data_IF_604201890921
#
_entry.id   IF_604201890921
#
_cell.length_a   1.000
_cell.length_b   1.000
_cell.length_c   1.000
_cell.angle_alpha   90.00
_cell.angle_beta   90.00
_cell.angle_gamma   90.00
#
_symmetry.space_group_name_H-M   'P 1'
#
loop_
_entity.id
_entity.type
_entity.pdbx_description
1 polymer ?
#
# COMPACT_ATOMS: atom_id res chain seq x y z
N UNK A 1 112.50 -31.39 -3.88
CA UNK A 1 112.98 -31.01 -2.79
C UNK A 1 111.36 -29.84 -1.75
N UNK A 2 110.69 -30.73 -1.20
CA UNK A 2 109.65 -29.90 -0.34
C UNK A 2 109.06 -28.63 -0.69
N UNK A 3 107.88 -28.30 -0.37
CA UNK A 3 106.87 -29.31 0.49
C UNK A 3 105.79 -28.29 0.45
N UNK A 4 104.26 -29.58 0.19
CA UNK A 4 102.88 -28.39 0.73
C UNK A 4 102.76 -27.58 1.84
N UNK A 5 102.04 -26.96 2.30
CA UNK A 5 100.63 -27.16 1.82
C UNK A 5 99.38 -25.88 1.92
N UNK A 6 98.47 -25.67 1.50
CA UNK A 6 97.28 -25.79 3.01
C UNK A 6 95.85 -25.63 1.89
N UNK A 7 94.90 -26.45 2.26
CA UNK A 7 93.50 -26.44 2.33
C UNK A 7 92.85 -25.11 2.56
N UNK A 8 92.32 -24.56 1.59
CA UNK A 8 90.79 -24.19 1.66
C UNK A 8 89.62 -24.38 1.23
N UNK A 9 88.42 -25.00 1.57
CA UNK A 9 87.15 -25.01 1.46
C UNK A 9 86.21 -24.13 0.64
N UNK A 10 85.62 -25.35 -0.12
CA UNK A 10 84.66 -25.02 -1.08
C UNK A 10 83.54 -24.09 -0.16
N UNK A 11 82.84 -23.62 -0.29
CA UNK A 11 81.45 -22.95 0.23
C UNK A 11 80.14 -23.76 -0.75
N UNK A 12 79.80 -24.02 -0.63
CA UNK A 12 78.39 -24.92 -1.17
C UNK A 12 77.23 -23.62 -1.02
N UNK A 13 76.77 -23.41 -2.69
CA UNK A 13 76.02 -22.38 -2.03
C UNK A 13 74.73 -22.58 -1.92
N UNK A 14 73.86 -22.48 -0.64
CA UNK A 14 72.65 -23.18 -0.24
C UNK A 14 71.40 -23.01 -1.34
N UNK A 15 70.78 -24.13 -1.97
CA UNK A 15 69.48 -23.98 -2.76
C UNK A 15 68.47 -23.10 -1.84
N UNK A 16 68.51 -22.63 -0.55
CA UNK A 16 67.48 -22.13 -0.62
C UNK A 16 67.17 -20.59 -1.05
N UNK A 17 67.73 -19.90 -1.93
CA UNK A 17 67.75 -18.69 -2.20
C UNK A 17 66.72 -18.35 -3.69
N UNK A 18 66.40 -19.86 -4.19
CA UNK A 18 66.28 -19.67 -5.96
C UNK A 18 64.28 -19.76 -5.57
N UNK A 19 63.99 -20.21 -4.64
CA UNK A 19 62.80 -20.80 -4.08
C UNK A 19 61.84 -19.32 -3.63
N UNK A 20 62.39 -17.88 -3.51
CA UNK A 20 61.40 -16.68 -2.99
C UNK A 20 60.61 -15.98 -4.40
N UNK A 21 61.68 -16.25 -5.66
CA UNK A 21 61.54 -15.39 -6.80
C UNK A 21 60.27 -15.78 -7.91
N UNK A 22 59.42 -16.70 -7.88
CA UNK A 22 58.44 -17.42 -8.22
C UNK A 22 57.44 -17.31 -7.52
N UNK A 23 57.22 -17.03 -6.48
CA UNK A 23 55.55 -16.73 -6.03
C UNK A 23 54.66 -15.37 -5.47
N UNK A 24 55.73 -14.50 -6.48
CA UNK A 24 55.24 -13.40 -6.05
C UNK A 24 54.10 -12.48 -7.63
N UNK A 25 53.98 -13.76 -8.28
CA UNK A 25 53.45 -13.25 -9.56
C UNK A 25 52.30 -13.90 -9.95
N UNK A 26 51.81 -14.97 -8.97
CA UNK A 26 50.39 -15.28 -9.47
C UNK A 26 49.15 -14.73 -8.16
N UNK A 27 49.40 -13.75 -7.55
CA UNK A 27 48.61 -12.97 -6.78
C UNK A 27 48.01 -11.48 -7.42
N UNK A 28 47.18 -12.26 -8.86
CA UNK A 28 46.51 -11.02 -9.14
C UNK A 28 45.42 -11.53 -10.17
N UNK A 29 44.26 -12.29 -9.56
CA UNK A 29 43.19 -12.54 -9.74
C UNK A 29 42.76 -13.12 -8.79
N UNK A 30 42.38 -12.41 -7.53
CA UNK A 30 41.15 -12.55 -6.52
C UNK A 30 40.26 -12.52 -7.42
N UNK A 31 39.05 -13.62 -7.42
CA UNK A 31 37.53 -13.58 -7.59
C UNK A 31 37.08 -12.49 -6.93
N UNK A 32 36.10 -11.48 -7.64
CA UNK A 32 35.47 -10.81 -7.30
C UNK A 32 34.92 -11.25 -5.65
N UNK A 33 35.87 -11.09 -4.49
CA UNK A 33 34.85 -10.68 -2.95
C UNK A 33 33.38 -11.93 -2.70
N UNK A 34 33.41 -13.19 -2.56
CA UNK A 34 32.77 -13.72 -2.37
C UNK A 34 31.84 -12.75 -1.08
N UNK A 35 30.31 -12.80 -1.21
CA UNK A 35 29.82 -12.12 -0.28
C UNK A 35 29.99 -12.77 1.18
N UNK A 36 30.80 -12.10 2.02
CA UNK A 36 30.71 -12.51 3.30
C UNK A 36 29.50 -11.91 3.79
N UNK A 37 28.23 -12.95 4.26
CA UNK A 37 27.05 -13.05 4.60
C UNK A 37 27.46 -12.02 5.84
N UNK A 38 27.30 -10.82 6.42
CA UNK A 38 27.83 -9.88 7.07
C UNK A 38 26.29 -10.30 7.98
N UNK A 39 26.28 -10.27 9.56
CA UNK A 39 25.40 -10.85 10.59
C UNK A 39 24.23 -10.07 10.13
N UNK A 40 23.39 -10.10 9.06
CA UNK A 40 22.09 -9.55 9.44
C UNK A 40 21.55 -9.78 10.36
N UNK A 41 21.07 -8.48 11.01
CA UNK A 41 20.20 -8.99 12.18
C UNK A 41 19.11 -10.00 11.52
N UNK A 42 18.74 -11.01 12.05
CA UNK A 42 17.96 -12.11 11.84
C UNK A 42 16.55 -11.72 11.92
N UNK A 43 16.05 -12.12 11.26
CA UNK A 43 14.21 -11.62 11.25
C UNK A 43 13.69 -13.06 12.04
N UNK A 44 13.47 -12.89 13.34
CA UNK A 44 13.22 -13.80 14.20
C UNK A 44 11.56 -14.13 14.06
N UNK A 45 11.37 -15.56 14.21
CA UNK A 45 9.84 -15.67 14.08
C UNK A 45 9.39 -14.92 15.38
N UNK A 46 9.71 -14.89 16.55
CA UNK A 46 9.19 -14.57 17.63
C UNK A 46 8.93 -13.22 17.98
N UNK A 47 9.55 -12.73 16.82
CA UNK A 47 9.47 -10.85 17.00
C UNK A 47 7.99 -10.87 16.10
N UNK A 48 7.86 -11.66 14.52
CA UNK A 48 7.43 -11.38 13.94
C UNK A 48 5.64 -11.63 14.38
N UNK A 49 5.66 -13.31 15.39
CA UNK A 49 4.65 -12.99 15.78
C UNK A 49 4.18 -12.67 17.01
N UNK A 50 5.11 -11.87 17.37
CA UNK A 50 4.51 -10.92 18.92
C UNK A 50 4.06 -9.59 18.19
N UNK A 51 4.27 -8.95 17.10
CA UNK A 51 3.53 -8.02 16.47
C UNK A 51 2.28 -8.27 15.79
N UNK A 52 1.99 -9.76 14.78
CA UNK A 52 0.69 -9.74 15.22
C UNK A 52 -0.17 -9.94 15.80
N UNK A 53 0.14 -10.90 16.39
CA UNK A 53 -0.37 -11.25 18.20
C UNK A 53 -1.08 -9.89 18.68
N UNK A 54 -0.36 -8.71 18.71
CA UNK A 54 -0.78 -7.43 19.26
C UNK A 54 -1.38 -6.88 18.27
N UNK A 55 -1.38 -6.74 17.23
CA UNK A 55 -1.88 -6.42 16.33
C UNK A 55 -3.44 -7.05 16.16
N UNK A 56 -3.83 -8.46 16.31
CA UNK A 56 -4.66 -8.70 15.85
C UNK A 56 -5.52 -9.33 17.47
N UNK A 57 -4.81 -8.75 18.35
CA UNK A 57 -5.57 -8.63 20.18
C UNK A 57 -7.31 -8.18 19.88
N UNK A 58 -7.82 -9.25 20.47
CA UNK A 58 -8.90 -8.22 21.50
C UNK A 58 -8.76 -7.09 21.12
N UNK A 59 -8.04 -6.49 21.98
CA UNK A 59 -7.99 -5.54 22.58
C UNK A 59 -7.89 -4.11 21.44
N UNK A 60 -7.37 -4.66 20.03
CA UNK A 60 -7.35 -3.85 18.98
C UNK A 60 -8.63 -3.62 18.64
N UNK A 61 -9.43 -4.42 18.74
CA UNK A 61 -11.00 -4.41 18.11
C UNK A 61 -11.20 -4.42 16.92
N UNK A 62 -10.18 -4.86 15.65
CA UNK A 62 -10.21 -5.03 14.75
C UNK A 62 -9.77 -3.79 14.30
N UNK A 63 -9.50 -3.00 14.46
CA UNK A 63 -8.89 -2.02 14.17
C UNK A 63 -9.16 -1.01 13.06
N UNK A 64 -10.73 -0.79 13.20
CA UNK A 64 -11.62 -0.70 12.10
C UNK A 64 -11.29 1.24 12.00
N UNK A 65 -11.13 1.23 10.47
CA UNK A 65 -10.87 2.49 9.86
C UNK A 65 -11.73 3.58 10.33
N UNK A 66 -11.13 5.05 10.96
CA UNK A 66 -11.82 6.07 11.14
C UNK A 66 -12.40 5.70 12.66
N UNK A 67 -11.73 4.62 12.94
CA UNK A 67 -12.00 4.65 14.86
C UNK A 67 -10.91 5.07 15.60
N UNK A 68 -11.18 5.21 17.02
CA UNK A 68 -9.70 4.99 18.17
C UNK A 68 -9.47 3.69 18.00
N UNK A 69 -9.51 2.01 17.63
CA UNK A 69 -9.11 1.42 18.08
C UNK A 69 -8.06 0.94 16.57
N UNK A 70 -8.44 1.66 15.27
CA UNK A 70 -7.30 2.63 14.45
C UNK A 70 -6.10 3.28 15.12
N UNK A 71 -6.30 3.85 15.65
CA UNK A 71 -5.42 5.19 16.46
C UNK A 71 -4.43 4.44 16.76
N UNK A 72 -4.86 3.94 17.99
CA UNK A 72 -4.59 2.64 19.00
C UNK A 72 -3.64 1.79 17.97
N UNK A 73 -3.71 1.48 17.30
CA UNK A 73 -2.89 0.23 16.28
C UNK A 73 -2.04 1.56 16.06
N UNK A 74 -2.24 2.23 15.29
CA UNK A 74 -1.25 3.19 15.04
C UNK A 74 0.07 3.96 16.11
N UNK A 75 -0.67 4.21 17.30
CA UNK A 75 -0.11 4.64 18.49
C UNK A 75 1.44 3.27 18.63
N UNK A 76 0.77 1.80 18.69
CA UNK A 76 1.92 0.99 18.71
C UNK A 76 2.82 0.80 17.86
N UNK A 77 2.81 0.89 16.55
CA UNK A 77 3.53 0.83 15.32
C UNK A 77 4.75 2.05 15.81
N UNK A 78 4.09 3.09 15.90
CA UNK A 78 4.60 4.16 16.09
C UNK A 78 5.60 3.73 17.39
N UNK A 79 5.77 3.49 18.53
CA UNK A 79 6.40 2.71 19.36
C UNK A 79 7.17 1.91 19.34
N UNK A 80 7.21 0.79 18.48
CA UNK A 80 7.59 0.20 17.47
C UNK A 80 9.01 0.46 16.59
N UNK A 81 8.37 1.66 15.85
CA UNK A 81 9.87 2.02 14.88
C UNK A 81 9.92 3.24 15.94
N UNK A 82 9.81 3.76 17.06
CA UNK A 82 10.69 4.31 17.45
C UNK A 82 11.81 3.60 18.50
N UNK A 83 11.51 2.14 19.04
CA UNK A 83 12.31 1.04 19.50
C UNK A 83 13.42 0.60 18.46
N UNK A 84 13.05 0.55 16.94
CA UNK A 84 13.67 -0.01 16.58
C UNK A 84 15.08 1.29 16.43
N UNK A 85 14.68 2.63 16.45
CA UNK A 85 15.67 3.59 16.15
C UNK A 85 15.34 4.19 14.54
N UNK A 86 14.45 4.04 13.85
CA UNK A 86 14.42 4.91 12.76
C UNK A 86 14.61 6.35 13.03
N UNK A 87 14.49 6.52 11.89
CA UNK A 87 14.24 8.59 11.65
C UNK A 87 12.40 8.85 11.17
N UNK A 88 12.09 9.87 12.19
CA UNK A 88 10.99 10.36 11.53
C UNK A 88 10.56 11.00 10.61
N UNK A 89 9.95 10.76 9.49
CA UNK A 89 9.89 11.89 8.30
C UNK A 89 9.86 13.03 8.55
N UNK A 90 10.11 14.53 7.46
CA UNK A 90 9.71 15.47 7.82
C UNK A 90 8.14 15.35 7.63
N UNK A 91 7.58 16.28 8.11
CA UNK A 91 5.87 16.87 8.69
C UNK A 91 5.09 15.31 9.27
N UNK A 92 5.84 15.05 10.18
CA UNK A 92 5.71 14.18 10.91
C UNK A 92 5.14 14.29 12.05
N UNK A 93 3.98 13.81 12.79
CA UNK A 93 3.94 13.99 14.46
C UNK A 93 5.10 12.66 15.15
N UNK A 94 6.48 12.77 15.19
CA UNK A 94 7.37 11.42 15.93
C UNK A 94 6.93 10.78 14.39
N UNK A 95 6.46 9.65 14.38
CA UNK A 95 6.61 8.44 13.10
C UNK A 95 4.89 8.69 13.01
N UNK A 96 3.65 9.59 13.03
CA UNK A 96 2.15 9.60 12.92
C UNK A 96 2.35 10.34 11.75
N UNK A 97 2.08 10.01 10.76
CA UNK A 97 1.40 10.84 9.29
C UNK A 97 0.20 11.31 9.54
N UNK A 98 -0.62 12.44 10.54
CA UNK A 98 -1.68 12.72 10.94
C UNK A 98 -2.47 13.70 9.70
N UNK A 99 -3.53 13.27 9.20
CA UNK A 99 -4.72 13.44 8.51
C UNK A 99 -5.92 13.32 9.22
N UNK A 100 -6.95 14.15 7.81
CA UNK A 100 -8.66 13.46 7.97
C UNK A 100 -9.56 13.22 6.94
N UNK A 101 -10.22 12.20 6.98
CA UNK A 101 -11.02 12.35 5.84
C UNK A 101 -12.68 13.20 6.27
N UNK A 102 -13.28 13.32 5.44
CA UNK A 102 -14.50 14.10 6.08
C UNK A 102 -15.28 13.22 5.04
N UNK A 103 -16.09 13.31 5.95
CA UNK A 103 -17.31 12.50 5.24
C UNK A 103 -18.67 13.48 5.44
N UNK A 104 -19.32 13.72 4.29
CA UNK A 104 -20.61 14.46 4.38
C UNK A 104 -21.84 13.55 4.27
N UNK A 105 -22.56 13.83 5.10
CA UNK A 105 -24.06 12.63 4.99
C UNK A 105 -25.38 14.03 4.22
N UNK A 106 -25.56 13.96 3.11
CA UNK A 106 -27.39 14.93 2.92
C UNK A 106 -27.98 15.08 4.03
N UNK A 107 -27.90 16.46 3.89
CA UNK A 107 -29.46 16.98 5.29
C UNK A 107 -30.65 17.44 5.09
N UNK A 108 -30.58 18.39 4.30
CA UNK A 108 -31.37 19.60 3.89
C UNK A 108 -31.32 19.84 2.29
N UNK A 109 -32.30 20.14 1.35
CA UNK A 109 -32.37 20.77 0.34
C UNK A 109 -33.58 21.12 -0.19
N UNK A 110 -33.59 22.37 -1.15
CA UNK A 110 -34.49 22.76 -2.14
C UNK A 110 -34.08 22.31 -3.55
N UNK A 111 -35.34 22.55 -4.35
CA UNK A 111 -34.52 22.46 -5.70
C UNK A 111 -35.90 23.00 -6.28
N UNK A 112 -35.99 24.14 -7.01
CA UNK A 112 -37.06 24.61 -8.24
C UNK A 112 -36.90 24.75 -9.36
N UNK A 113 -37.36 24.35 -10.26
CA UNK A 113 -36.99 23.86 -11.86
C UNK A 113 -38.38 25.00 -12.19
N UNK A 114 -38.07 26.05 -13.48
CA UNK A 114 -39.03 27.06 -13.92
C UNK A 114 -40.14 27.43 -12.73
N UNK A 115 -39.43 27.70 -11.61
CA UNK A 115 -40.46 28.62 -10.57
C UNK A 115 -41.46 27.61 -9.78
N UNK A 116 -41.13 26.22 -10.23
CA UNK A 116 -42.15 25.53 -8.97
C UNK A 116 -40.83 24.58 -8.40
N UNK A 117 -41.49 25.05 -6.69
CA UNK A 117 -40.83 23.56 -6.15
C UNK A 117 -41.10 22.18 -6.07
N UNK A 118 -40.08 21.45 -5.95
CA UNK A 118 -39.77 19.86 -6.18
C UNK A 118 -40.14 19.60 -5.20
N UNK A 119 -41.02 18.16 -4.86
CA UNK A 119 -41.23 17.61 -3.45
C UNK A 119 -39.42 17.03 -3.16
N UNK A 120 -39.46 16.53 -1.71
CA UNK A 120 -38.02 15.94 -1.22
C UNK A 120 -38.07 14.32 -2.04
N UNK A 121 -39.20 14.14 -2.58
CA UNK A 121 -39.13 12.59 -3.47
C UNK A 121 -38.68 12.74 -4.87
N UNK A 122 -38.96 13.80 -5.22
CA UNK A 122 -38.39 14.39 -6.89
C UNK A 122 -36.52 14.93 -7.24
N UNK A 123 -35.98 14.83 -5.52
CA UNK A 123 -34.51 15.22 -6.21
C UNK A 123 -33.71 14.50 -5.14
N UNK A 124 -32.62 14.29 -5.18
CA UNK A 124 -31.55 13.86 -4.35
C UNK A 124 -30.15 14.92 -4.61
N UNK A 125 -29.18 15.00 -3.76
CA UNK A 125 -28.05 15.39 -4.34
C UNK A 125 -27.02 14.51 -3.55
N UNK A 126 -25.49 14.41 -4.01
CA UNK A 126 -24.57 14.22 -3.60
C UNK A 126 -23.36 15.51 -3.23
N UNK A 127 -23.34 15.53 -2.33
CA UNK A 127 -22.27 16.74 -2.06
C UNK A 127 -20.90 16.47 -1.81
N UNK A 128 -20.21 17.70 -2.73
CA UNK A 128 -18.54 17.16 -2.90
C UNK A 128 -18.57 18.59 -1.95
N UNK A 129 -19.50 19.42 -1.39
CA UNK A 129 -18.89 20.57 -0.40
C UNK A 129 -20.06 20.48 0.56
N UNK A 130 -20.16 21.47 1.78
CA UNK A 130 -20.91 21.33 2.83
C UNK A 130 -22.09 22.19 2.53
N UNK A 131 -22.37 22.66 1.78
CA UNK A 131 -23.36 23.67 0.78
C UNK A 131 -23.02 24.00 -0.30
N UNK A 132 -24.44 23.75 -1.29
CA UNK A 132 -24.77 24.12 -2.26
C UNK A 132 -25.85 25.74 -2.29
N UNK A 133 -25.36 26.59 -3.64
CA UNK A 133 -26.14 27.54 -3.66
C UNK A 133 -26.04 27.96 -5.05
N UNK A 134 -26.71 27.27 -6.08
CA UNK A 134 -26.69 27.27 -7.08
C UNK A 134 -28.17 27.64 -8.12
N UNK A 135 -27.77 28.76 -8.94
CA UNK A 135 -28.90 29.60 -9.86
C UNK A 135 -28.33 29.19 -11.24
N UNK A 136 -29.61 29.27 -12.57
CA UNK A 136 -29.45 28.97 -13.64
C UNK A 136 -28.20 29.81 -14.30
N UNK A 137 -27.12 28.82 -14.88
CA UNK A 137 -25.92 29.35 -15.32
C UNK A 137 -24.88 28.92 -14.52
N UNK A 138 -25.21 28.29 -13.58
CA UNK A 138 -23.92 28.43 -12.22
C UNK A 138 -23.05 26.90 -12.80
N UNK A 139 -24.05 26.22 -12.73
CA UNK A 139 -23.45 24.87 -12.98
C UNK A 139 -24.35 24.00 -14.36
N UNK A 140 -23.52 23.51 -15.71
CA UNK A 140 -23.71 22.42 -16.56
C UNK A 140 -25.20 21.57 -16.09
N UNK A 141 -26.11 22.13 -17.05
CA UNK A 141 -27.20 21.00 -16.76
C UNK A 141 -27.59 19.91 -17.88
N UNK A 142 -27.46 18.44 -17.37
CA UNK A 142 -27.68 17.57 -18.33
C UNK A 142 -28.91 16.66 -18.09
N UNK A 143 -29.48 16.59 -19.23
CA UNK A 143 -30.78 16.28 -19.79
C UNK A 143 -30.74 14.95 -19.93
N UNK A 144 -31.38 13.73 -19.43
CA UNK A 144 -32.15 12.28 -19.65
C UNK A 144 -33.50 12.66 -20.17
N UNK A 145 -33.40 11.94 -21.47
CA UNK A 145 -35.08 12.30 -21.88
C UNK A 145 -35.16 10.53 -21.80
N UNK A 146 -36.86 10.65 -22.27
CA UNK A 146 -37.49 9.35 -21.74
C UNK A 146 -36.45 8.20 -22.88
N UNK A 147 -35.61 8.13 -24.10
CA UNK A 147 -35.13 7.26 -24.89
C UNK A 147 -33.94 6.90 -24.46
N UNK A 148 -33.31 7.63 -23.61
CA UNK A 148 -31.57 7.86 -22.85
C UNK A 148 -31.75 6.63 -21.84
N UNK A 149 -29.89 6.82 -21.90
CA UNK A 149 -29.48 5.58 -20.54
C UNK A 149 -29.15 6.04 -19.50
N UNK A 150 -30.25 6.45 -18.68
CA UNK A 150 -30.11 7.01 -16.98
C UNK A 150 -29.07 6.39 -16.48
N UNK A 151 -28.60 5.35 -15.97
CA UNK A 151 -28.30 4.63 -15.05
C UNK A 151 -26.45 4.78 -15.32
N UNK A 152 -26.09 4.37 -16.84
CA UNK A 152 -24.89 5.09 -17.40
C UNK A 152 -24.62 6.67 -17.47
N UNK A 153 -25.25 7.47 -17.88
CA UNK A 153 -25.36 8.83 -17.71
C UNK A 153 -25.12 9.44 -16.34
N UNK A 154 -25.80 8.87 -15.13
CA UNK A 154 -26.01 9.60 -13.76
C UNK A 154 -25.02 9.19 -13.27
N UNK A 155 -24.16 8.03 -13.35
CA UNK A 155 -22.92 7.35 -12.77
C UNK A 155 -21.50 7.98 -13.27
N UNK A 156 -21.60 8.26 -15.03
CA UNK A 156 -20.68 8.98 -15.63
C UNK A 156 -20.65 10.55 -14.98
N UNK A 157 -21.48 10.78 -15.04
CA UNK A 157 -21.70 12.50 -14.14
C UNK A 157 -20.91 12.75 -12.75
N UNK A 158 -21.75 11.30 -11.95
CA UNK A 158 -21.24 11.55 -10.27
C UNK A 158 -20.05 10.83 -10.55
N UNK A 159 -19.06 10.48 -11.47
CA UNK A 159 -17.77 10.50 -11.08
C UNK A 159 -16.94 11.57 -11.92
N UNK A 160 -17.44 12.12 -13.02
CA UNK A 160 -16.82 13.56 -13.89
C UNK A 160 -15.86 14.48 -13.12
N UNK A 161 -16.31 14.38 -11.90
CA UNK A 161 -15.14 15.77 -11.20
C UNK A 161 -15.64 17.35 -11.16
N UNK A 162 -17.12 17.47 -11.46
CA UNK A 162 -17.56 18.24 -11.68
C UNK A 162 -18.84 19.15 -11.01
N UNK A 163 -19.23 20.01 -10.82
CA UNK A 163 -20.47 20.00 -10.17
C UNK A 163 -21.83 20.20 -11.61
N UNK A 164 -22.72 19.43 -11.00
CA UNK A 164 -23.80 19.25 -11.85
C UNK A 164 -25.32 19.22 -11.77
N UNK A 165 -26.12 20.14 -12.32
CA UNK A 165 -27.59 19.50 -12.22
C UNK A 165 -27.89 18.53 -13.03
N UNK A 166 -28.33 17.33 -12.66
CA UNK A 166 -29.27 15.94 -13.78
C UNK A 166 -30.64 16.74 -13.83
N UNK A 167 -31.08 16.30 -14.81
CA UNK A 167 -32.37 16.64 -15.13
C UNK A 167 -33.22 15.05 -15.70
N UNK A 168 -34.04 14.58 -14.82
CA UNK A 168 -34.30 13.30 -15.65
C UNK A 168 -35.61 12.58 -15.74
N UNK A 169 -36.28 12.51 -17.16
CA UNK A 169 -37.30 12.24 -17.32
C UNK A 169 -38.25 11.05 -16.10
N UNK A 170 -39.36 11.60 -15.96
CA UNK A 170 -40.42 10.62 -15.50
C UNK A 170 -40.64 9.64 -15.88
N UNK A 171 -40.43 9.07 -17.07
CA UNK A 171 -39.96 7.31 -17.47
C UNK A 171 -39.05 7.06 -16.88
N UNK A 172 -38.37 7.28 -16.33
CA UNK A 172 -36.78 6.50 -15.81
C UNK A 172 -37.31 6.95 -14.32
N UNK A 173 -38.33 6.85 -13.44
CA UNK A 173 -38.31 7.20 -12.24
C UNK A 173 -37.94 5.61 -11.51
N UNK A 174 -38.10 4.77 -12.23
CA UNK A 174 -37.53 3.24 -11.24
C UNK A 174 -36.10 4.09 -10.85
N UNK A 175 -35.05 3.71 -12.02
CA UNK A 175 -33.57 3.77 -11.83
C UNK A 175 -33.11 5.40 -10.82
N UNK A 176 -34.01 6.82 -11.26
CA UNK A 176 -34.26 7.93 -10.35
C UNK A 176 -34.01 7.45 -8.67
N UNK A 177 -35.09 6.39 -8.61
CA UNK A 177 -35.41 5.97 -6.97
C UNK A 177 -33.82 4.84 -6.71
N UNK A 178 -33.63 4.27 -7.33
CA UNK A 178 -32.29 3.83 -6.74
C UNK A 178 -30.98 4.64 -6.79
N UNK A 179 -30.85 5.58 -7.48
CA UNK A 179 -29.69 6.88 -7.37
C UNK A 179 -30.17 7.91 -6.16
N UNK A 180 -31.43 8.11 -5.56
CA UNK A 180 -32.30 8.98 -4.38
C UNK A 180 -31.39 7.65 -3.00
N UNK A 181 -31.64 6.35 -3.19
CA UNK A 181 -30.80 5.61 -2.26
C UNK A 181 -29.29 5.34 -2.09
N UNK A 182 -28.53 5.91 -3.58
CA UNK A 182 -27.41 5.93 -3.45
C UNK A 182 -27.13 7.23 -2.93
N UNK A 183 -27.47 8.30 -3.31
CA UNK A 183 -27.10 9.49 -3.36
C UNK A 183 -27.83 9.95 -1.86
N UNK A 184 -28.45 9.41 -1.06
CA UNK A 184 -28.70 9.33 0.46
C UNK A 184 -27.69 8.78 1.41
N UNK A 185 -26.71 8.54 1.14
CA UNK A 185 -25.80 8.11 1.67
C UNK A 185 -24.49 8.88 1.76
N UNK A 186 -23.83 9.11 2.99
CA UNK A 186 -22.48 10.04 3.17
C UNK A 186 -21.62 9.06 2.15
N UNK A 187 -20.78 10.68 1.83
CA UNK A 187 -19.71 10.55 0.83
C UNK A 187 -18.49 11.22 1.58
N UNK A 188 -17.79 10.06 1.84
CA UNK A 188 -16.18 10.56 2.14
C UNK A 188 -15.59 10.71 1.40
N UNK A 189 -14.42 11.91 1.49
CA UNK A 189 -13.36 12.14 0.71
C UNK A 189 -12.18 12.50 1.92
N UNK A 190 -10.98 12.80 1.30
CA UNK A 190 -9.38 13.47 2.20
C UNK A 190 -10.32 14.54 2.40
N UNK A 191 -9.78 15.61 3.42
CA UNK A 191 -10.41 16.61 4.46
C UNK A 191 -9.74 18.23 2.98
N UNK A 192 -8.57 17.57 1.86
CA UNK A 192 -7.50 18.57 1.30
C UNK A 192 -8.47 18.55 0.59
N UNK A 193 -9.09 17.76 -0.09
CA UNK A 193 -9.99 17.54 -1.45
C UNK A 193 -11.20 18.21 -1.73
N UNK A 194 -11.35 18.74 -2.47
CA UNK A 194 -12.94 19.50 -3.12
C UNK A 194 -13.51 18.51 -4.05
N UNK A 195 -14.69 18.15 -3.44
CA UNK A 195 -15.63 17.38 -4.28
C UNK A 195 -16.73 17.56 -5.09
N UNK A 196 -16.97 17.55 -6.15
CA UNK A 196 -17.93 17.56 -6.95
C UNK A 196 -19.30 16.77 -6.75
N UNK A 197 -20.48 18.30 -6.54
CA UNK A 197 -21.55 18.06 -6.34
C UNK A 197 -22.17 17.59 -7.07
N UNK A 198 -23.49 16.57 -7.09
CA UNK A 198 -24.10 16.13 -8.15
C UNK A 198 -25.43 16.70 -7.60
N UNK A 199 -26.85 17.51 -8.06
CA UNK A 199 -27.93 17.21 -7.82
C UNK A 199 -28.42 16.19 -9.46
N UNK A 200 -29.43 15.26 -8.57
CA UNK A 200 -30.69 14.72 -9.60
C UNK A 200 -32.04 15.00 -9.27
N UNK A 201 -32.66 15.53 -10.38
CA UNK A 201 -34.15 15.79 -10.52
C UNK A 201 -34.70 15.09 -11.13
N UNK A 202 -35.90 14.89 -10.94
CA UNK A 202 -37.09 14.00 -11.27
C UNK A 202 -38.25 15.16 -11.94
N UNK A 203 -38.13 15.44 -13.52
CA UNK A 203 -38.75 16.29 -13.91
C UNK A 203 -38.73 16.36 -15.64
N UNK A 204 -39.47 16.50 -16.13
CA UNK A 204 -39.86 16.77 -17.29
C UNK A 204 -39.52 18.51 -18.04
N UNK A 205 -38.25 18.30 -17.45
CA UNK A 205 -37.86 19.95 -17.93
C UNK A 205 -36.56 19.79 -19.31
N UNK A 206 -36.22 20.55 -20.26
CA UNK A 206 -35.34 20.99 -20.93
C UNK A 206 -33.94 21.85 -20.19
N UNK A 207 -32.73 21.55 -21.32
CA UNK A 207 -31.46 22.15 -20.55
C UNK A 207 -31.74 23.84 -20.60
N UNK A 208 -32.65 24.56 -21.04
CA UNK A 208 -32.85 25.83 -20.78
C UNK A 208 -33.86 26.39 -19.60
N UNK A 209 -34.17 25.42 -19.02
CA UNK A 209 -35.00 24.94 -17.90
C UNK A 209 -34.30 26.52 -16.88
N UNK A 210 -35.20 27.16 -16.14
CA UNK A 210 -34.44 28.08 -15.05
C UNK A 210 -34.48 27.04 -13.64
N UNK A 211 -33.06 27.25 -12.83
CA UNK A 211 -33.28 26.60 -11.87
C UNK A 211 -32.86 26.89 -10.49
N UNK A 212 -32.92 26.87 -9.55
CA UNK A 212 -32.51 27.39 -8.10
C UNK A 212 -32.22 26.10 -7.58
N UNK A 213 -31.12 25.66 -6.65
CA UNK A 213 -31.12 24.50 -6.11
C UNK A 213 -30.02 24.82 -5.05
N UNK A 214 -30.44 24.50 -3.58
CA UNK A 214 -29.91 24.95 -2.27
C UNK A 214 -30.16 23.71 -1.91
N UNK A 215 -28.27 23.64 -1.51
CA UNK A 215 -28.90 22.11 0.07
C UNK A 215 -27.48 22.36 0.74
N UNK A 216 -27.82 21.13 1.84
CA UNK A 216 -26.48 21.12 2.84
C UNK A 216 -26.81 20.06 3.72
N UNK A 217 -25.41 19.66 3.48
CA UNK A 217 -24.70 18.11 4.38
C UNK A 217 -24.25 18.57 6.25
N UNK A 218 -24.24 17.34 6.42
CA UNK A 218 -23.94 17.60 7.61
C UNK A 218 -22.20 17.04 7.16
N UNK A 219 -21.24 17.36 7.83
CA UNK A 219 -19.95 17.54 7.63
C UNK A 219 -19.47 16.82 9.24
N UNK A 220 -18.52 15.62 9.04
CA UNK A 220 -17.44 14.88 10.14
C UNK A 220 -16.14 15.14 9.53
N UNK A 221 -15.65 15.67 10.56
CA UNK A 221 -13.83 14.98 10.10
C UNK A 221 -13.11 14.37 10.69
N UNK A 222 -12.73 12.87 10.31
CA UNK A 222 -12.51 12.14 10.89
C UNK A 222 -11.05 11.72 10.85
N UNK A 223 -10.32 11.70 11.90
CA UNK A 223 -9.06 11.13 12.40
C UNK A 223 -8.08 9.91 11.91
N UNK A 224 -7.43 10.04 10.77
CA UNK A 224 -6.52 9.37 10.32
C UNK A 224 -5.26 9.12 10.53
N UNK A 225 -4.54 8.77 10.76
CA UNK A 225 -2.78 8.50 10.34
C UNK A 225 -2.16 7.21 10.01
N UNK A 226 -1.32 7.85 8.85
CA UNK A 226 -0.50 6.40 8.29
C UNK A 226 0.77 6.34 9.73
N UNK A 227 1.34 5.28 10.18
CA UNK A 227 2.99 5.48 10.64
C UNK A 227 4.19 5.10 9.82
N UNK A 228 5.11 5.49 9.92
CA UNK A 228 6.01 6.30 8.78
C UNK A 228 7.22 6.54 9.61
N UNK A 229 8.00 5.77 8.95
CA UNK A 229 9.67 5.34 9.61
C UNK A 229 10.64 5.50 8.79
N UNK A 230 11.83 5.90 8.31
CA UNK A 230 13.18 6.19 7.39
C UNK A 230 14.13 5.58 8.14
N UNK A 231 15.20 5.17 7.60
CA UNK A 231 16.41 5.06 7.07
C UNK A 231 17.38 5.48 6.40
N UNK A 232 17.70 7.06 6.30
CA UNK A 232 18.52 7.45 5.65
C UNK A 232 19.51 7.29 4.82
N UNK A 233 20.03 7.12 3.17
CA UNK A 233 20.36 6.40 2.48
C UNK A 233 21.39 7.13 2.25
N UNK A 234 22.50 6.48 1.52
CA UNK A 234 23.59 7.72 0.58
C UNK A 234 23.24 8.74 -0.42
N UNK A 235 22.04 7.92 -1.12
CA UNK A 235 21.26 8.32 -1.88
C UNK A 235 19.70 8.95 -1.66
N UNK A 236 20.11 10.55 -1.38
CA UNK A 236 18.46 10.49 -0.46
C UNK A 236 17.63 11.31 -1.28
N UNK A 237 17.93 10.92 -2.65
CA UNK A 237 16.33 11.34 -3.63
C UNK A 237 16.55 9.91 -4.39
N UNK A 238 16.58 9.16 -3.93
CA UNK A 238 16.38 7.60 -4.12
C UNK A 238 15.62 6.92 -3.02
N UNK A 239 14.18 6.39 -3.15
CA UNK A 239 13.45 5.55 -2.07
C UNK A 239 13.14 3.65 -2.30
N UNK A 240 13.17 3.63 -1.29
CA UNK A 240 12.37 2.48 -1.95
C UNK A 240 11.49 2.10 -0.72
N UNK A 241 10.55 1.93 -0.45
CA UNK A 241 9.31 2.30 0.42
C UNK A 241 9.05 0.30 0.34
N UNK A 242 8.54 0.20 1.65
CA UNK A 242 7.80 -1.17 2.22
C UNK A 242 6.88 -0.64 2.95
N UNK A 243 5.61 -1.04 2.68
CA UNK A 243 4.21 -1.00 3.17
C UNK A 243 3.57 -2.33 3.43
N UNK A 244 2.39 -2.07 3.87
CA UNK A 244 1.30 -2.55 4.57
C UNK A 244 0.23 -1.91 4.86
N UNK A 245 -0.65 -2.29 5.34
CA UNK A 245 -1.98 -1.92 5.86
C UNK A 245 -2.60 -2.03 7.03
N UNK A 246 -2.69 -1.54 8.42
CA UNK A 246 -2.85 -1.78 9.59
C UNK A 246 -4.24 -1.88 9.89
N UNK A 247 -4.80 -1.00 9.75
CA UNK A 247 -6.26 -1.17 9.47
C UNK A 247 -7.26 -2.76 9.33
N UNK A 248 -8.32 -2.92 9.77
CA UNK A 248 -9.39 -3.73 9.45
C UNK A 248 -10.80 -3.50 9.61
N UNK A 249 -11.47 -4.73 9.54
CA UNK A 249 -13.33 -4.51 9.37
C UNK A 249 -13.85 -4.21 10.40
N UNK A 250 -13.27 -4.28 11.99
CA UNK A 250 -13.49 -4.11 12.88
C UNK A 250 -14.50 -4.94 13.63
N UNK A 251 -15.68 -4.24 14.09
CA UNK A 251 -16.50 -5.54 14.69
C UNK A 251 -17.28 -5.84 13.76
N UNK A 252 -17.79 -6.96 13.53
CA UNK A 252 -18.89 -7.66 12.94
C UNK A 252 -19.89 -8.24 13.48
N UNK A 253 -20.90 -8.64 12.70
CA UNK A 253 -22.07 -9.67 13.26
C UNK A 253 -21.45 -11.06 13.72
N UNK A 254 -22.38 -11.04 15.17
CA UNK A 254 -21.95 -12.28 15.59
C UNK A 254 -21.96 -13.70 14.65
N UNK A 255 -20.66 -14.54 14.71
CA UNK A 255 -20.29 -15.75 14.31
C UNK A 255 -19.61 -16.49 15.21
N UNK A 256 -20.30 -17.94 15.09
CA UNK A 256 -19.88 -18.68 16.61
C UNK A 256 -19.86 -17.94 17.73
N UNK A 257 -20.04 -17.10 18.53
CA UNK A 257 -19.89 -16.51 19.76
C UNK A 257 -19.22 -15.45 20.07
N UNK A 258 -18.32 -14.80 18.87
CA UNK A 258 -17.33 -13.99 18.37
C UNK A 258 -17.73 -13.02 17.21
N UNK A 259 -17.67 -11.40 17.60
CA UNK A 259 -17.76 -10.28 16.95
C UNK A 259 -16.99 -9.24 15.94
N UNK A 260 -15.21 -9.73 16.70
CA UNK A 260 -14.20 -9.05 15.89
C UNK A 260 -13.53 -9.79 15.20
N UNK A 261 -13.43 -8.72 14.21
CA UNK A 261 -12.34 -9.38 13.27
C UNK A 261 -11.15 -8.98 12.95
N UNK A 262 -10.34 -9.90 13.95
CA UNK A 262 -9.15 -9.56 14.10
C UNK A 262 -8.32 -9.30 12.92
N UNK A 263 -8.44 -9.61 11.93
CA UNK A 263 -7.48 -9.42 10.36
C UNK A 263 -6.24 -9.63 10.90
N UNK A 264 -5.62 -11.48 11.59
CA UNK A 264 -4.40 -11.44 11.31
C UNK A 264 -3.80 -11.94 10.54
N UNK A 265 -4.46 -12.39 9.11
CA UNK A 265 -3.60 -12.29 8.00
C UNK A 265 -4.04 -10.90 7.39
N UNK A 266 -5.13 -10.64 6.83
CA UNK A 266 -5.59 -9.69 6.51
C UNK A 266 -5.61 -7.85 7.63
N UNK A 267 -4.57 -7.25 7.80
CA UNK A 267 -3.58 -7.77 7.82
C UNK A 267 -2.18 -7.17 8.44
N UNK A 268 -2.53 -7.73 9.78
CA UNK A 268 -1.91 -7.69 10.80
C UNK A 268 -0.27 -8.27 9.76
N UNK A 269 -0.33 -9.72 9.44
CA UNK A 269 0.82 -9.96 8.67
C UNK A 269 1.62 -9.19 8.21
N UNK A 270 1.15 -8.89 6.91
CA UNK A 270 1.89 -7.93 6.54
C UNK A 270 2.48 -6.52 7.00
N UNK A 271 1.75 -6.20 8.07
CA UNK A 271 2.19 -5.03 8.93
C UNK A 271 2.93 -5.38 9.90
N UNK A 272 3.28 -6.80 10.31
CA UNK A 272 4.33 -7.22 10.92
C UNK A 272 5.79 -7.52 10.10
N UNK A 273 5.61 -8.01 8.96
CA UNK A 273 6.61 -8.14 7.81
C UNK A 273 7.66 -6.38 8.10
N UNK A 274 6.57 -5.34 7.99
CA UNK A 274 7.19 -4.10 7.38
C UNK A 274 8.17 -3.93 8.70
N UNK A 275 7.60 -3.90 9.51
CA UNK A 275 8.05 -3.95 11.40
C UNK A 275 9.17 -4.01 11.55
N UNK A 276 9.27 -6.02 10.85
CA UNK A 276 10.41 -6.47 10.92
C UNK A 276 11.86 -6.37 10.10
N UNK A 277 11.55 -5.36 8.55
CA UNK A 277 12.19 -5.64 7.56
C UNK A 277 12.39 -4.30 7.87
N UNK A 278 11.95 -3.54 8.73
CA UNK A 278 12.65 -2.39 9.44
C UNK A 278 13.27 -2.74 10.29
N UNK A 279 13.31 -3.34 11.25
CA UNK A 279 14.46 -3.67 12.38
C UNK A 279 15.73 -4.42 11.69
N UNK A 280 15.38 -5.51 10.10
CA UNK A 280 16.46 -5.55 10.12
C UNK A 280 17.50 -4.91 8.88
N UNK A 281 16.85 -4.14 8.05
CA UNK A 281 17.85 -3.24 8.05
C UNK A 281 18.37 -2.11 8.40
N UNK A 282 17.33 -1.65 10.05
CA UNK A 282 18.36 -0.87 10.42
C UNK A 282 19.73 -1.21 11.44
N UNK A 283 19.67 -2.97 11.72
CA UNK A 283 21.09 -3.11 11.73
C UNK A 283 21.93 -3.41 10.76
N UNK A 284 21.89 -3.34 9.70
CA UNK A 284 22.49 -3.33 8.54
C UNK A 284 23.94 -2.01 8.38
N UNK A 285 23.58 -1.10 9.04
CA UNK A 285 23.96 0.42 8.60
C UNK A 285 23.40 0.97 7.90
N UNK A 286 24.33 2.45 7.28
CA UNK A 286 23.34 2.84 6.59
C UNK A 286 23.08 1.93 4.73
N UNK A 287 22.64 2.26 4.06
CA UNK A 287 21.75 1.60 2.68
C UNK A 287 22.48 2.64 2.12
N UNK A 288 22.21 2.36 0.22
CA UNK A 288 22.47 3.35 -0.96
C UNK A 288 21.53 4.15 -0.87
N UNK A 289 20.43 3.58 -1.09
CA UNK A 289 18.83 4.47 -0.84
C UNK A 289 18.45 4.16 0.44
N UNK A 290 17.53 5.90 0.37
CA UNK A 290 17.03 6.26 1.46
C UNK A 290 16.01 4.75 1.74
N UNK A 291 15.30 4.19 3.04
CA UNK A 291 14.24 3.32 2.86
C UNK A 291 13.13 3.69 3.44
N UNK A 292 11.95 3.74 3.21
CA UNK A 292 10.59 4.56 3.94
C UNK A 292 9.55 2.74 4.31
N UNK A 293 9.52 3.06 5.51
CA UNK A 293 8.66 1.52 6.22
C UNK A 293 7.06 2.59 6.69
N UNK A 294 6.35 2.10 5.78
CA UNK A 294 5.06 2.69 6.02
C UNK A 294 3.67 1.63 6.28
N UNK A 295 3.16 2.14 7.85
CA UNK A 295 1.59 1.28 7.57
C UNK A 295 0.74 2.05 7.61
N UNK A 296 0.06 1.71 6.74
CA UNK A 296 -1.16 3.06 5.75
C UNK A 296 -2.59 2.55 6.66
N UNK A 297 -3.18 3.76 6.97
CA UNK A 297 -4.59 3.52 7.39
C UNK A 297 -5.80 3.15 6.59
N UNK A 298 -6.79 2.65 6.89
CA UNK A 298 -8.18 2.73 5.88
C UNK A 298 -7.90 2.32 4.23
N UNK A 299 -7.52 1.53 4.36
CA UNK A 299 -6.91 0.49 2.83
C UNK A 299 -8.76 -0.06 2.71
N UNK A 300 -8.86 -0.35 3.48
CA UNK A 300 -10.44 -1.50 3.96
C UNK A 300 -11.30 -0.26 3.69
N UNK A 301 -10.75 0.97 3.46
CA UNK A 301 -12.18 2.33 3.63
C UNK A 301 -12.06 2.78 2.26
N UNK A 302 -11.07 2.28 1.36
CA UNK A 302 -10.74 2.95 0.30
C UNK A 302 -9.24 3.27 -0.03
N UNK A 303 -8.66 2.97 0.88
CA UNK A 303 -7.21 3.26 0.64
C UNK A 303 -6.91 5.20 1.01
N UNK A 304 -7.16 5.49 1.72
CA UNK A 304 -7.41 6.75 2.62
C UNK A 304 -5.69 7.06 2.49
N UNK A 305 -4.91 6.29 3.27
CA UNK A 305 -3.33 6.22 3.87
C UNK A 305 -2.71 6.63 2.80
N UNK A 306 -2.78 5.44 1.92
CA UNK A 306 -1.83 5.43 0.22
C UNK A 306 -2.25 6.42 -0.21
N UNK A 307 -3.45 6.94 -0.53
CA UNK A 307 -3.73 7.85 -1.51
C UNK A 307 -3.06 9.88 -0.48
N UNK A 308 -3.67 9.73 0.53
CA UNK A 308 -2.59 11.20 1.29
C UNK A 308 -1.08 10.50 1.41
N UNK A 309 -0.39 9.76 1.49
CA UNK A 309 0.39 9.44 1.57
C UNK A 309 1.32 9.52 0.12
N UNK A 310 0.79 9.05 -0.91
CA UNK A 310 1.63 9.24 -2.00
C UNK A 310 1.62 10.59 -3.23
N UNK A 311 0.62 11.62 -2.46
CA UNK A 311 0.58 12.92 -2.73
C UNK A 311 2.06 13.95 -1.73
N UNK A 312 2.41 13.24 -1.23
CA UNK A 312 3.30 13.83 -0.12
C UNK A 312 4.78 14.29 -1.01
N UNK A 313 4.44 12.74 -1.85
CA UNK A 313 6.35 12.42 -2.34
C UNK A 313 6.12 12.61 -4.18
N UNK A 314 7.48 12.92 -4.58
CA UNK A 314 7.63 12.83 -5.83
C UNK A 314 7.63 11.17 -6.22
N UNK A 315 6.81 10.89 -6.99
CA UNK A 315 6.89 9.72 -7.33
C UNK A 315 8.33 8.99 -8.50
N UNK A 316 8.31 10.20 -8.91
CA UNK A 316 9.66 9.49 -9.68
C UNK A 316 11.28 9.52 -8.63
N UNK A 317 11.19 9.64 -7.21
CA UNK A 317 12.03 9.47 -6.47
C UNK A 317 11.90 8.26 -5.85
N UNK A 318 10.80 7.22 -6.33
CA UNK A 318 10.34 5.97 -5.64
C UNK A 318 10.96 4.51 -6.52
N UNK A 319 11.60 4.48 -6.43
CA UNK A 319 12.80 3.53 -7.18
C UNK A 319 11.53 1.82 -6.80
N UNK A 320 11.15 1.60 -6.20
CA UNK A 320 10.48 0.39 -6.12
C UNK A 320 9.23 0.47 -4.60
N UNK A 321 8.41 0.21 -4.27
CA UNK A 321 7.48 -0.21 -3.43
C UNK A 321 7.34 -1.63 -3.32
N UNK A 322 7.24 -2.22 -2.31
CA UNK A 322 7.23 -3.66 -1.58
C UNK A 322 5.43 -3.76 -0.25
N UNK A 323 4.89 -3.24 -1.52
CA UNK A 323 3.20 -3.54 -0.50
C UNK A 323 3.75 -5.18 -0.38
N UNK A 324 3.08 -5.10 1.06
CA UNK A 324 3.25 -6.87 1.64
C UNK A 324 1.20 -7.06 2.19
N UNK A 325 0.88 -7.87 1.75
CA UNK A 325 -0.45 -8.08 2.04
C UNK A 325 -0.95 -9.94 2.32
N UNK A 326 -1.22 -10.01 3.19
CA UNK A 326 -1.83 -11.27 3.37
C UNK A 326 -0.76 -12.29 3.38
N UNK A 327 0.13 -12.57 4.35
CA UNK A 327 1.47 -13.33 4.19
C UNK A 327 1.28 -14.53 5.28
N UNK A 328 0.33 -14.83 5.96
CA UNK A 328 0.14 -15.63 6.89
C UNK A 328 0.18 -17.01 6.91
N UNK A 329 -0.60 -17.10 5.40
CA UNK A 329 -0.88 -18.54 4.99
C UNK A 329 -0.25 -19.24 3.67
N UNK A 330 0.29 -20.26 3.48
CA UNK A 330 0.73 -20.89 2.51
C UNK A 330 -0.47 -20.63 1.01
N UNK A 331 0.97 -20.35 0.26
CA UNK A 331 -0.21 -20.11 -1.48
C UNK A 331 -0.46 -21.69 -1.45
N UNK A 332 -0.58 -21.94 -2.51
CA UNK A 332 -1.60 -22.96 -3.46
C UNK A 332 -0.01 -23.62 -4.16
N UNK A 333 1.02 -22.76 -4.64
CA UNK A 333 2.26 -23.90 -4.81
C UNK A 333 3.04 -24.28 -3.98
N UNK A 334 2.10 -24.14 -2.71
CA UNK A 334 3.17 -24.39 -1.44
C UNK A 334 3.77 -23.31 -0.16
N UNK A 335 4.61 -23.83 0.54
CA UNK A 335 5.42 -23.59 1.83
C UNK A 335 6.57 -22.96 0.82
N UNK A 336 7.02 -21.45 1.07
CA UNK A 336 8.35 -21.36 0.69
C UNK A 336 7.82 -20.64 -0.87
N UNK A 337 7.03 -20.51 -1.09
CA UNK A 337 6.55 -19.50 -2.25
C UNK A 337 5.25 -17.96 -2.18
N UNK A 338 5.74 -17.38 -2.92
CA UNK A 338 4.50 -15.83 -3.01
C UNK A 338 4.91 -15.23 -3.92
N UNK A 339 2.96 -14.76 -4.51
CA UNK A 339 3.13 -14.42 -5.95
C UNK A 339 3.00 -12.70 -5.46
N UNK A 340 3.14 -12.33 -6.79
CA UNK A 340 3.54 -10.71 -7.03
C UNK A 340 2.35 -10.15 -7.69
N UNK A 341 1.62 -9.29 -7.36
CA UNK A 341 0.69 -8.22 -8.29
C UNK A 341 1.71 -7.86 -9.91
N UNK A 342 0.65 -7.87 -10.79
CA UNK A 342 1.16 -7.25 -12.38
C UNK A 342 2.98 -7.69 -12.27
N UNK A 343 3.38 -8.63 -11.86
CA UNK A 343 4.89 -9.29 -12.24
C UNK A 343 5.45 -9.08 -13.56
N UNK A 344 4.28 -8.93 -14.61
CA UNK A 344 5.05 -8.44 -16.51
C UNK A 344 5.30 -7.09 -16.17
N UNK A 345 4.42 -6.02 -15.60
CA UNK A 345 4.77 -5.20 -15.77
C UNK A 345 5.56 -3.96 -15.19
N UNK A 346 6.85 -4.89 -14.54
CA UNK A 346 8.01 -4.21 -14.64
C UNK A 346 8.92 -5.40 -14.09
N UNK A 347 10.46 -4.88 -14.10
CA UNK A 347 11.32 -6.28 -13.61
C UNK A 347 11.26 -6.47 -12.51
N UNK A 348 10.83 -5.92 -11.51
CA UNK A 348 10.31 -6.00 -9.89
C UNK A 348 10.43 -7.55 -9.75
N UNK A 349 9.06 -7.71 -9.73
CA UNK A 349 9.33 -9.80 -9.68
C UNK A 349 10.82 -10.13 -10.34
N UNK A 350 10.89 -10.12 -11.14
CA UNK A 350 12.29 -11.33 -11.71
C UNK A 350 13.63 -10.48 -11.15
N UNK A 351 13.58 -9.55 -10.50
CA UNK A 351 14.88 -9.25 -9.61
C UNK A 351 14.56 -9.84 -7.98
N UNK A 352 13.29 -9.76 -7.72
CA UNK A 352 13.04 -10.89 -6.58
C UNK A 352 13.69 -12.18 -6.50
N UNK A 353 12.64 -12.59 -7.74
CA UNK A 353 13.04 -14.34 -8.13
C UNK A 353 14.65 -14.54 -8.70
N UNK A 354 15.30 -13.80 -8.99
CA UNK A 354 16.39 -14.17 -8.91
C UNK A 354 17.63 -14.07 -7.78
N UNK A 355 17.09 -13.18 -6.73
CA UNK A 355 17.81 -12.85 -5.88
C UNK A 355 17.56 -13.77 -4.74
N UNK A 356 16.67 -14.93 -5.01
CA UNK A 356 16.16 -15.68 -4.41
C UNK A 356 16.98 -17.54 -4.79
N UNK A 357 17.20 -17.48 -5.83
CA UNK A 357 17.90 -18.46 -6.87
C UNK A 357 18.78 -19.35 -5.95
N UNK A 358 18.63 -20.14 -5.74
CA UNK A 358 19.56 -21.50 -5.19
C UNK A 358 19.05 -21.85 -3.64
N UNK A 359 18.10 -20.85 -3.57
CA UNK A 359 17.30 -20.85 -1.94
C UNK A 359 15.88 -21.97 -1.86
N UNK A 360 15.48 -21.63 -0.76
CA UNK A 360 14.22 -23.14 -0.77
C UNK A 360 12.87 -22.01 -1.39
N UNK A 361 13.11 -20.98 -1.37
CA UNK A 361 12.21 -20.09 -2.16
C UNK A 361 11.79 -19.47 -3.57
N UNK A 362 10.68 -19.00 -3.72
CA UNK A 362 10.50 -18.60 -5.10
C UNK A 362 9.10 -17.52 -5.10
N UNK A 363 9.67 -16.54 -6.19
CA UNK A 363 8.15 -15.91 -6.29
C UNK A 363 7.81 -15.88 -7.27
N UNK A 364 6.46 -15.82 -8.04
CA UNK A 364 5.65 -15.89 -8.79
C UNK A 364 4.78 -15.02 -9.47
N UNK A 365 4.10 -14.97 -10.54
CA UNK A 365 3.47 -14.10 -11.26
C UNK A 365 1.67 -14.62 -10.17
N UNK A 366 1.01 -13.28 -10.21
CA UNK A 366 0.15 -13.56 -9.56
C UNK A 366 -0.98 -15.19 -10.12
N UNK A 367 -1.78 -15.79 -9.62
CA UNK A 367 -2.31 -16.61 -10.21
C UNK A 367 -3.80 -16.14 -10.69
N UNK A 368 -4.66 -15.14 -9.81
CA UNK A 368 -5.51 -14.67 -9.64
C UNK A 368 -6.06 -13.89 -10.55
N UNK A 369 -5.65 -13.73 -12.54
CA UNK A 369 -5.33 -12.91 -12.86
C UNK A 369 -6.76 -12.10 -13.13
N UNK A 370 -7.93 -13.22 -13.68
CA UNK A 370 -9.69 -12.43 -13.54
C UNK A 370 -10.23 -11.49 -12.08
N UNK A 371 -9.10 -11.53 -10.92
CA UNK A 371 -9.84 -10.81 -9.86
C UNK A 371 -8.95 -8.85 -10.01
N UNK A 372 -8.18 -9.25 -10.94
CA UNK A 372 -7.20 -7.62 -10.94
C UNK A 372 -6.32 -7.23 -9.85
N UNK A 373 -5.81 -7.86 -9.32
CA UNK A 373 -5.27 -7.76 -7.56
C UNK A 373 -4.60 -6.58 -7.96
N UNK A 374 -3.61 -6.34 -8.83
CA UNK A 374 -2.88 -4.70 -9.14
C UNK A 374 -2.93 -3.80 -8.53
N UNK A 375 -3.78 -3.36 -8.81
CA UNK A 375 -4.89 -2.15 -8.44
C UNK A 375 -6.08 -2.41 -7.62
N UNK A 376 -5.72 -3.16 -6.95
CA UNK A 376 -6.85 -3.64 -5.14
C UNK A 376 -6.15 -3.21 -3.92
N UNK A 377 -4.55 -3.24 -3.77
CA UNK A 377 -4.03 -2.52 -2.52
C UNK A 377 -3.48 -1.38 -2.70
N UNK A 378 -2.88 -0.49 -1.69
CA UNK A 378 -1.95 0.24 -1.31
C UNK A 378 -1.08 0.77 -2.44
N UNK A 379 -0.51 -0.63 -2.81
CA UNK A 379 0.55 -0.20 -3.92
C UNK A 379 -0.36 0.62 -5.41
N UNK A 380 -1.55 0.43 -5.66
CA UNK A 380 -2.34 0.74 -6.36
C UNK A 380 -2.03 2.29 -6.36
N UNK A 381 -2.01 3.41 -5.86
CA UNK A 381 -1.74 4.83 -6.05
C UNK A 381 -0.46 5.44 -6.18
N UNK A 382 1.04 4.03 -5.95
CA UNK A 382 1.73 4.84 -7.16
C UNK A 382 1.52 4.39 -7.97
N UNK A 383 1.60 2.68 -8.49
CA UNK A 383 1.50 2.46 -9.61
C UNK A 383 0.65 2.91 -10.22
N UNK A 384 -0.27 3.56 -10.17
CA UNK A 384 -0.85 4.36 -11.27
C UNK A 384 -0.04 5.63 -11.70
N UNK A 385 1.13 6.56 -11.29
CA UNK A 385 2.03 7.13 -11.33
C UNK A 385 3.01 6.81 -12.04
N UNK A 386 2.85 5.23 -12.09
CA UNK A 386 4.17 4.66 -12.91
C UNK A 386 5.39 4.38 -11.89
N UNK A 387 5.07 3.88 -10.50
CA UNK A 387 6.28 3.19 -10.03
C UNK A 387 6.33 1.76 -9.93
N UNK A 388 7.04 1.24 -10.09
CA UNK A 388 7.11 -0.39 -9.37
C UNK A 388 6.65 -0.78 -8.49
N UNK A 389 5.35 -0.85 -8.03
CA UNK A 389 4.43 -0.34 -7.29
C UNK A 389 3.85 -2.11 -7.17
N UNK A 390 3.95 -2.87 -6.37
CA UNK A 390 3.62 -3.93 -6.69
C UNK A 390 3.04 -4.78 -5.33
N UNK A 391 2.18 -5.73 -5.23
CA UNK A 391 1.55 -6.26 -3.58
C UNK A 391 2.26 -7.81 -3.87
N UNK A 392 2.84 -8.18 -2.66
CA UNK A 392 3.52 -9.49 -2.25
C UNK A 392 2.81 -10.16 -1.17
N UNK A 393 1.75 -11.45 -1.88
CA UNK A 393 1.58 -11.87 -1.36
C UNK A 393 1.40 -13.44 -1.54
N UNK A 394 0.85 -14.27 -0.02
CA UNK A 394 0.99 -15.93 -0.27
C UNK A 394 -0.41 -16.60 -0.04
N UNK A 395 -1.46 -15.48 0.34
CA UNK A 395 -2.73 -16.61 0.86
C UNK A 395 -3.46 -16.70 -0.59
N UNK A 396 -3.88 -17.97 -0.58
CA UNK A 396 -5.06 -18.60 -1.80
C UNK A 396 -6.61 -18.04 -1.83
N UNK A 397 -6.11 -16.79 -2.22
CA UNK A 397 -7.94 -15.70 -1.79
C UNK A 397 -9.13 -15.85 -2.53
N UNK A 398 -8.93 -17.05 -3.12
CA UNK A 398 -10.46 -17.62 -3.91
C UNK A 398 -10.67 -19.03 -3.08
N UNK A 399 -9.89 -19.28 -2.25
CA UNK A 399 -10.21 -20.68 -1.19
C UNK A 399 -10.17 -20.04 0.37
N UNK A 400 -10.06 -18.99 0.74
CA UNK A 400 -9.72 -19.12 1.72
C UNK A 400 -10.65 -18.04 2.78
N UNK A 401 -11.37 -19.24 3.55
CA UNK A 401 -12.81 -18.94 4.55
C UNK A 401 -12.48 -17.91 4.98
N UNK A 402 -11.55 -17.59 5.52
CA UNK A 402 -11.33 -16.74 6.98
C UNK A 402 -11.03 -15.10 5.84
N UNK A 403 -11.16 -14.98 5.17
CA UNK A 403 -10.83 -13.24 4.16
C UNK A 403 -12.25 -12.55 4.70
N UNK A 404 -11.95 -11.38 5.22
CA UNK A 404 -13.18 -11.00 6.07
C UNK A 404 -13.85 -10.83 6.78
N UNK A 405 -13.59 -12.51 7.46
CA UNK A 405 -14.46 -12.58 8.75
C UNK A 405 -13.81 -12.41 10.01
N UNK A 406 -14.90 -13.03 10.93
CA UNK A 406 -13.91 -13.16 12.38
C UNK A 406 -13.53 -14.54 11.96
N UNK A 407 -13.18 -15.06 12.08
CA UNK A 407 -12.30 -16.58 11.91
C UNK A 407 -10.84 -16.18 11.67
N UNK A 408 -10.73 -15.03 10.65
CA UNK A 408 -9.01 -14.37 10.54
C UNK A 408 -8.25 -14.22 11.77
N UNK A 409 -8.33 -15.26 12.55
CA UNK A 409 -7.42 -15.35 13.88
C UNK A 409 -5.83 -15.75 13.76
N UNK A 410 -5.02 -15.56 14.71
CA UNK A 410 -3.43 -15.64 14.94
C UNK A 410 -3.47 -17.30 15.02
N UNK A 411 -4.64 -18.13 15.24
CA UNK A 411 -4.40 -19.65 15.21
C UNK A 411 -4.45 -20.09 13.82
N UNK A 412 -4.87 -19.21 12.78
CA UNK A 412 -5.05 -19.77 11.28
C UNK A 412 -3.81 -19.65 10.65
N UNK A 413 -2.65 -18.87 11.10
CA UNK A 413 -1.18 -18.38 10.87
C UNK A 413 -0.57 -19.54 10.85
N UNK A 414 0.47 -19.66 9.61
CA UNK A 414 1.79 -20.05 9.66
C UNK A 414 3.00 -19.16 9.75
N UNK A 415 3.23 -19.24 11.15
CA UNK A 415 4.33 -18.54 11.27
C UNK A 415 5.73 -18.48 10.73
N UNK A 416 5.90 -20.02 10.58
CA UNK A 416 7.34 -20.28 9.93
C UNK A 416 7.31 -20.19 8.81
N UNK A 417 6.38 -20.02 7.93
CA UNK A 417 5.89 -19.66 6.63
C UNK A 417 5.96 -18.57 6.39
N UNK A 418 5.32 -17.60 7.36
CA UNK A 418 4.71 -15.99 7.55
C UNK A 418 6.56 -15.14 7.69
N UNK A 419 7.51 -16.12 8.56
CA UNK A 419 9.00 -15.54 8.85
C UNK A 419 9.55 -16.11 7.56
N UNK A 420 9.62 -16.89 7.21
CA UNK A 420 10.49 -17.10 5.39
C UNK A 420 10.10 -16.73 4.71
N UNK A 421 8.72 -15.83 4.59
CA UNK A 421 7.93 -14.54 3.43
C UNK A 421 9.16 -13.65 3.85
N UNK A 422 8.76 -13.25 5.05
CA UNK A 422 9.91 -12.12 5.45
C UNK A 422 11.09 -12.13 5.02
N UNK A 423 11.75 -12.97 5.53
CA UNK A 423 12.91 -12.98 4.69
C UNK A 423 13.55 -13.33 2.96
N UNK A 424 12.66 -14.04 2.55
CA UNK A 424 12.76 -13.89 1.18
C UNK A 424 12.22 -12.41 1.23
N UNK A 425 11.51 -11.75 1.17
CA UNK A 425 11.29 -10.35 0.54
C UNK A 425 12.80 -9.60 1.42
N UNK A 426 13.45 -9.41 2.30
CA UNK A 426 14.28 -8.93 2.54
C UNK A 426 15.77 -9.14 1.74
N UNK A 427 15.83 -10.72 1.09
CA UNK A 427 16.72 -11.09 0.48
C UNK A 427 16.69 -10.57 -0.63
N UNK A 428 15.41 -10.36 -1.59
CA UNK A 428 14.69 -10.13 -3.08
C UNK A 428 14.93 -8.63 -2.39
N UNK A 429 15.01 -7.91 -1.73
CA UNK A 429 14.96 -5.96 -1.73
C UNK A 429 16.72 -5.69 -1.66
N UNK A 430 17.59 -7.09 -1.09
CA UNK A 430 18.53 -6.22 -0.67
C UNK A 430 19.56 -6.12 -2.38
N UNK A 431 19.17 -6.04 -3.31
CA UNK A 431 19.55 -5.61 -4.43
C UNK A 431 18.82 -4.29 -5.32
N UNK A 432 18.07 -4.30 -4.90
CA UNK A 432 17.34 -2.80 -5.10
C UNK A 432 17.62 -2.01 -3.56
N UNK A 433 17.77 -1.82 -2.65
CA UNK A 433 18.58 -1.72 -1.55
C UNK A 433 20.01 -0.69 -1.82
N UNK A 434 20.66 -1.88 -2.11
CA UNK A 434 22.21 -1.47 -2.55
C UNK A 434 22.60 -0.86 -3.52
N UNK A 435 21.59 -0.53 -4.43
CA UNK A 435 21.66 0.06 -5.52
C UNK A 435 22.18 -0.54 -6.68
N UNK A 436 21.87 -2.04 -6.77
CA UNK A 436 22.48 -2.95 -7.46
C UNK A 436 21.54 -3.05 -9.01
N UNK A 437 20.07 -3.11 -8.44
CA UNK A 437 19.27 -3.20 -9.44
C UNK A 437 18.27 -2.33 -9.50
N UNK A 438 17.56 -1.78 -10.25
CA UNK A 438 16.75 -0.51 -10.58
C UNK A 438 15.33 -0.89 -11.38
N UNK A 439 14.09 -1.58 -10.46
CA UNK A 439 13.45 -1.69 -11.31
C UNK A 439 12.63 -1.17 -12.41
N UNK A 440 12.00 -1.63 -13.59
CA UNK A 440 11.50 -0.81 -14.61
C UNK A 440 10.44 -0.23 -14.16
N UNK A 441 10.14 1.10 -14.72
CA UNK A 441 8.95 1.64 -14.75
C UNK A 441 8.01 0.93 -14.89
N UNK A 442 6.51 0.75 -14.27
CA UNK A 442 5.38 0.62 -14.64
C UNK A 442 5.00 1.81 -15.59
N UNK A 443 4.18 1.05 -16.76
CA UNK A 443 3.37 1.72 -17.91
C UNK A 443 2.40 2.82 -16.65
N UNK A 444 1.88 3.70 -16.64
CA UNK A 444 0.62 4.80 -16.51
C UNK A 444 -0.19 4.52 -16.58
N UNK A 445 -1.15 4.11 -15.99
CA UNK A 445 -2.28 4.21 -16.81
C UNK A 445 -2.99 5.89 -16.76
N UNK A 446 -3.54 5.35 -18.42
CA UNK A 446 -4.17 6.97 -19.26
C UNK A 446 -4.80 7.37 -18.51
N UNK A 447 -4.69 8.55 -17.70
CA UNK A 447 -5.84 9.29 -17.06
C UNK A 447 -7.33 9.16 -17.24
N UNK A 448 -7.84 8.60 -16.38
CA UNK A 448 -9.74 8.66 -16.71
C UNK A 448 -9.73 10.39 -16.28
#
# INVERSE_FOLDING_TARGET
MIQEPSRRARRSLDPGVVAILSAALLSACAPASAFSPQQTAEIEQAYVERIVRALAADSMRGREAFSEDALRAADFLAAELAAIGLESPEGTDGYLQRFSARTMTPRDGRVRIDGRDLFPNQFAFRPGVESISWSTGDVPVIVIGPDDEPFATINSVSNAGFDALVLVDEAHNEVFRQFVQIYRRSVRTLSDTVGASVVIALVNADAAAAYQVSAVANVVEEPLANVVGSIPGRRSDEYVLFSAHYDHIGIQRPFQGDSIANGANDNASGTAAVVALARHFAGQGTPERTLLFAAFTAEEGGGYGSRYFSRQLDPDRIVAMFNIEMIGKPAVEGPNTAWITGFERSSFGRILQEAVEGTEYSFYPDPYPTYGLFYRSDNATLARLGVPAHSISTTPIDVDDDYHQVSDEVETLDFAHLTNTVRAIARGAQTIVSGRATPTRVEPEAGN
#
